data_IF_945095189496
#
_entry.id   IF_945095189496
#
_cell.length_a   1.000
_cell.length_b   1.000
_cell.length_c   1.000
_cell.angle_alpha   90.00
_cell.angle_beta   90.00
_cell.angle_gamma   90.00
#
_symmetry.space_group_name_H-M   'P 1'
#
loop_
_entity.id
_entity.type
_entity.pdbx_description
1 polymer ?
#
# COMPACT_ATOMS: atom_id res chain seq x y z
N UNK A 1 3.38 -66.75 44.32
CA UNK A 1 2.63 -66.01 45.33
C UNK A 1 3.12 -64.66 46.21
N UNK A 2 3.30 -63.65 45.43
CA UNK A 2 3.47 -62.52 45.72
C UNK A 2 2.63 -61.31 45.06
N UNK A 3 2.32 -60.72 46.49
CA UNK A 3 1.09 -59.68 46.52
C UNK A 3 1.27 -58.22 46.32
N UNK A 4 0.58 -57.26 46.00
CA UNK A 4 0.65 -55.76 46.02
C UNK A 4 1.80 -54.70 45.43
N UNK A 5 1.89 -53.27 45.30
CA UNK A 5 0.83 -52.74 45.24
C UNK A 5 0.80 -52.05 43.93
N UNK A 6 -0.48 -51.45 44.00
CA UNK A 6 -0.85 -50.40 42.97
C UNK A 6 -1.42 -48.82 43.77
N UNK A 7 -0.39 -48.22 43.40
CA UNK A 7 -0.24 -46.67 43.97
C UNK A 7 -1.20 -45.79 43.08
N UNK A 8 -2.46 -45.25 43.20
CA UNK A 8 -3.11 -44.37 42.63
C UNK A 8 -2.64 -42.79 42.93
N UNK A 9 -2.26 -42.05 42.24
CA UNK A 9 -1.85 -40.81 42.41
C UNK A 9 -2.95 -40.14 42.44
N UNK A 10 -3.84 -39.71 43.09
CA UNK A 10 -4.80 -38.26 43.69
C UNK A 10 -4.37 -37.40 43.19
N UNK A 11 -3.87 -36.57 42.17
CA UNK A 11 -3.50 -35.11 41.79
C UNK A 11 -4.59 -33.97 42.59
N UNK A 12 -4.68 -34.01 43.27
CA UNK A 12 -5.91 -32.53 43.89
C UNK A 12 -5.31 -31.32 43.40
N UNK A 13 -5.52 -30.83 42.42
CA UNK A 13 -5.67 -29.66 41.63
C UNK A 13 -6.15 -28.76 43.11
N UNK A 14 -5.02 -28.44 43.73
CA UNK A 14 -5.63 -27.26 44.71
C UNK A 14 -5.57 -26.02 44.36
N UNK A 15 -6.89 -25.17 43.50
CA UNK A 15 -7.05 -24.17 43.02
C UNK A 15 -6.36 -23.07 44.03
N UNK A 16 -5.47 -22.48 44.47
CA UNK A 16 -4.65 -21.37 44.90
C UNK A 16 -5.95 -20.17 44.40
N UNK A 17 -6.87 -19.52 45.42
CA UNK A 17 -7.34 -18.56 45.31
C UNK A 17 -6.32 -17.19 45.12
N UNK A 18 -5.40 -17.45 45.38
CA UNK A 18 -4.30 -16.47 45.21
C UNK A 18 -4.02 -15.75 44.17
N UNK A 19 -4.09 -17.41 42.54
CA UNK A 19 -4.30 -17.26 41.54
C UNK A 19 -5.18 -16.63 40.88
N UNK A 20 -7.05 -16.56 41.61
CA UNK A 20 -8.14 -15.99 40.85
C UNK A 20 -8.20 -14.37 41.37
N UNK A 21 -7.35 -14.42 41.95
CA UNK A 21 -7.35 -12.55 43.09
C UNK A 21 -6.16 -11.78 42.21
N UNK A 22 -5.04 -12.29 41.49
CA UNK A 22 -4.29 -11.91 40.41
C UNK A 22 -4.60 -12.06 39.13
N UNK A 23 -5.40 -12.97 38.80
CA UNK A 23 -6.50 -12.65 37.25
C UNK A 23 -7.02 -11.52 37.19
N UNK A 24 -7.89 -11.50 38.26
CA UNK A 24 -9.02 -10.29 38.19
C UNK A 24 -8.31 -9.19 38.43
N UNK A 25 -7.52 -8.94 39.03
CA UNK A 25 -6.43 -7.32 38.99
C UNK A 25 -5.82 -6.92 37.96
N UNK A 26 -5.38 -7.95 37.00
CA UNK A 26 -4.80 -7.93 35.83
C UNK A 26 -5.86 -7.85 34.47
N UNK A 27 -7.11 -8.18 34.63
CA UNK A 27 -8.04 -7.76 33.85
C UNK A 27 -8.48 -6.28 34.08
N UNK A 28 -8.86 -6.14 35.10
CA UNK A 28 -8.85 -4.59 35.75
C UNK A 28 -8.02 -3.53 34.96
N UNK A 29 -6.67 -3.86 35.72
CA UNK A 29 -5.67 -2.96 35.11
C UNK A 29 -5.92 -2.53 33.05
N UNK A 30 -5.89 -3.93 32.74
CA UNK A 30 -6.12 -4.50 31.11
C UNK A 30 -7.16 -3.33 30.78
N UNK A 31 -8.19 -3.70 31.39
CA UNK A 31 -9.14 -2.45 31.28
C UNK A 31 -9.38 -1.30 31.69
N UNK A 32 -8.85 -0.79 32.41
CA UNK A 32 -8.67 0.70 32.75
C UNK A 32 -7.37 1.08 31.79
N UNK A 33 -6.61 0.51 31.32
CA UNK A 33 -5.54 0.97 29.97
C UNK A 33 -6.31 0.93 28.57
N UNK A 34 -7.53 0.24 28.28
CA UNK A 34 -8.09 0.32 27.32
C UNK A 34 -8.94 1.21 26.93
N UNK A 35 -9.29 1.77 28.34
CA UNK A 35 -10.27 2.72 28.58
C UNK A 35 -9.98 4.19 28.71
N UNK A 36 -8.88 4.49 28.95
CA UNK A 36 -8.11 5.67 29.19
C UNK A 36 -7.95 6.65 27.71
N UNK A 37 -8.57 7.80 28.03
CA UNK A 37 -8.64 8.37 26.83
C UNK A 37 -7.61 8.67 25.91
N UNK A 38 -6.43 8.38 26.33
CA UNK A 38 -5.30 8.41 25.43
C UNK A 38 -5.03 7.59 24.80
N UNK A 39 -6.09 6.35 24.72
CA UNK A 39 -5.90 4.80 24.38
C UNK A 39 -7.02 4.44 23.32
N UNK A 40 -8.24 5.36 23.62
CA UNK A 40 -9.58 5.51 22.74
C UNK A 40 -9.41 5.02 21.01
N UNK A 41 -8.40 6.18 20.54
CA UNK A 41 -7.65 6.11 19.33
C UNK A 41 -7.54 4.91 18.76
N UNK A 42 -6.44 4.55 19.33
CA UNK A 42 -5.57 2.99 19.07
C UNK A 42 -6.68 1.88 19.11
N UNK A 43 -6.93 1.80 20.65
CA UNK A 43 -8.70 0.81 20.53
C UNK A 43 -9.32 0.53 19.14
N UNK A 44 -9.89 1.66 18.55
CA UNK A 44 -10.63 1.65 17.38
C UNK A 44 -9.91 2.01 15.93
N UNK A 45 -8.52 2.14 16.02
CA UNK A 45 -7.68 1.89 14.97
C UNK A 45 -7.49 -0.13 15.00
N UNK A 46 -7.43 -0.67 16.43
CA UNK A 46 -7.02 -2.08 16.54
C UNK A 46 -8.44 -2.46 16.18
N UNK A 47 -9.46 -2.43 16.50
CA UNK A 47 -11.17 -3.15 16.48
C UNK A 47 -10.97 -2.36 14.87
N UNK A 48 -10.73 -1.95 13.25
CA UNK A 48 -10.50 -1.55 12.29
C UNK A 48 -9.83 -2.41 11.70
N UNK A 49 -8.54 -2.87 12.36
CA UNK A 49 -7.76 -3.86 11.53
C UNK A 49 -8.12 -5.18 12.11
N UNK A 50 -8.51 -5.43 12.85
CA UNK A 50 -9.07 -6.96 13.31
C UNK A 50 -10.39 -6.86 12.75
N UNK A 51 -10.90 -6.36 11.74
CA UNK A 51 -12.29 -6.32 11.11
C UNK A 51 -13.89 -6.14 11.51
N UNK A 52 -13.35 -5.71 12.86
CA UNK A 52 -14.95 -6.04 13.69
C UNK A 52 -15.37 -4.17 13.47
N UNK A 53 -15.35 -3.59 12.74
CA UNK A 53 -16.14 -2.45 12.39
C UNK A 53 -15.35 -1.69 11.19
N UNK A 54 -15.73 -0.24 10.72
CA UNK A 54 -15.36 0.71 10.11
C UNK A 54 -14.58 1.95 10.67
N UNK A 55 -14.04 2.86 10.15
CA UNK A 55 -13.56 4.20 10.93
C UNK A 55 -14.95 4.88 10.99
N UNK A 56 -14.62 5.66 12.00
CA UNK A 56 -16.43 6.76 11.74
C UNK A 56 -15.24 7.95 11.55
N UNK A 57 -15.70 9.45 11.47
CA UNK A 57 -15.11 10.21 11.70
C UNK A 57 -15.16 10.82 12.70
N UNK A 58 -15.74 10.21 13.98
CA UNK A 58 -15.09 10.85 15.12
C UNK A 58 -14.15 10.11 15.51
N UNK A 59 -12.91 10.18 16.52
CA UNK A 59 -11.69 9.24 17.12
C UNK A 59 -12.38 7.99 18.21
N UNK A 60 -13.28 8.59 18.56
CA UNK A 60 -14.37 7.60 19.97
C UNK A 60 -15.15 6.82 18.89
N UNK A 61 -15.73 6.60 17.91
CA UNK A 61 -16.60 5.82 17.39
C UNK A 61 -16.04 4.94 16.56
N UNK A 62 -16.78 3.70 16.14
CA UNK A 62 -16.96 2.93 15.35
C UNK A 62 -17.96 2.62 14.58
N UNK A 63 -18.16 2.31 13.01
CA UNK A 63 -18.86 2.29 12.60
C UNK A 63 -19.22 0.73 12.22
N UNK A 64 -19.97 0.09 12.72
CA UNK A 64 -20.63 -1.61 13.31
C UNK A 64 -22.28 -1.18 11.72
N UNK A 65 -22.35 -2.01 11.15
CA UNK A 65 -23.03 -2.07 10.17
C UNK A 65 -23.97 -0.82 9.25
N UNK A 66 -22.55 -0.32 9.25
CA UNK A 66 -23.28 1.57 8.63
C UNK A 66 -23.58 2.68 9.87
N UNK A 67 -23.41 1.96 10.74
CA UNK A 67 -24.12 3.71 11.66
C UNK A 67 -22.58 2.96 13.31
N UNK A 68 -22.15 4.77 12.87
CA UNK A 68 -21.68 5.42 13.87
C UNK A 68 -21.92 4.62 15.20
N UNK A 69 -21.43 4.22 15.95
CA UNK A 69 -21.46 3.60 17.76
C UNK A 69 -20.44 4.25 18.03
N UNK A 70 -20.89 5.01 19.43
CA UNK A 70 -19.73 5.31 20.37
C UNK A 70 -18.99 3.91 21.26
N UNK A 71 -17.71 4.02 21.60
CA UNK A 71 -16.97 3.37 22.01
C UNK A 71 -17.55 2.36 23.11
N UNK A 72 -18.35 3.18 24.07
CA UNK A 72 -18.98 2.50 25.13
C UNK A 72 -20.59 2.02 25.14
N UNK A 73 -20.72 2.32 23.63
CA UNK A 73 -21.95 1.58 23.17
C UNK A 73 -21.81 0.12 22.57
N UNK A 74 -20.65 0.76 21.89
CA UNK A 74 -20.24 -0.74 21.42
C UNK A 74 -19.23 -1.97 22.26
N UNK A 75 -19.05 -1.39 22.99
CA UNK A 75 -18.56 -2.23 24.17
C UNK A 75 -19.83 -3.13 25.09
N UNK A 76 -20.39 -2.48 24.99
CA UNK A 76 -21.51 -3.27 25.68
C UNK A 76 -22.54 -4.03 24.79
N UNK A 77 -22.39 -3.75 23.33
CA UNK A 77 -23.10 -4.37 22.61
C UNK A 77 -22.31 -5.48 21.93
N UNK A 78 -20.72 -5.77 22.08
CA UNK A 78 -19.86 -6.62 21.28
C UNK A 78 -18.80 -7.03 22.44
N UNK A 79 -18.95 -7.36 23.91
CA UNK A 79 -18.33 -7.60 25.01
C UNK A 79 -16.57 -8.55 24.36
N UNK A 80 -17.29 -9.57 24.09
CA UNK A 80 -16.25 -10.45 23.69
C UNK A 80 -15.15 -9.75 22.05
N UNK A 81 -15.76 -9.40 21.78
CA UNK A 81 -14.97 -8.34 20.69
C UNK A 81 -14.15 -7.11 21.11
N UNK A 82 -14.75 -6.78 21.95
CA UNK A 82 -13.67 -5.37 22.91
C UNK A 82 -12.86 -6.02 23.70
N UNK A 83 -13.12 -7.55 24.35
CA UNK A 83 -11.97 -7.82 25.24
C UNK A 83 -10.63 -8.61 24.46
N UNK A 84 -11.60 -8.77 22.98
CA UNK A 84 -10.33 -9.37 22.13
C UNK A 84 -9.01 -8.35 21.77
N UNK A 85 -9.65 -7.23 21.07
CA UNK A 85 -8.85 -6.26 20.53
C UNK A 85 -7.96 -4.98 22.03
N UNK A 86 -9.10 -5.49 23.25
CA UNK A 86 -8.08 -5.17 24.04
C UNK A 86 -6.91 -5.75 24.73
N UNK A 87 -7.21 -7.04 25.10
CA UNK A 87 -5.91 -8.17 24.92
C UNK A 87 -5.05 -7.35 24.29
N UNK A 88 -5.31 -7.88 22.76
CA UNK A 88 -4.16 -7.73 22.00
C UNK A 88 -3.46 -6.10 21.69
N UNK A 89 -4.17 -5.05 22.44
CA UNK A 89 -3.82 -3.86 22.70
C UNK A 89 -2.88 -3.67 24.03
N UNK A 90 -3.29 -4.48 24.79
CA UNK A 90 -2.53 -4.19 26.07
C UNK A 90 -1.20 -5.33 26.10
N UNK A 91 -1.24 -6.52 25.26
CA UNK A 91 -0.04 -7.12 25.16
C UNK A 91 1.06 -6.81 24.40
N UNK A 92 0.59 -5.70 22.98
CA UNK A 92 1.35 -4.71 22.14
C UNK A 92 2.04 -3.95 23.19
N UNK A 93 1.13 -3.29 24.11
CA UNK A 93 1.92 -2.41 24.96
C UNK A 93 2.41 -3.06 25.95
N UNK A 94 2.51 -4.72 26.55
CA UNK A 94 3.44 -4.90 27.47
C UNK A 94 4.40 -5.65 26.83
N UNK A 95 4.77 -5.99 25.79
CA UNK A 95 6.10 -6.41 24.80
C UNK A 95 6.84 -5.34 24.57
N UNK A 96 6.40 -4.08 24.73
CA UNK A 96 7.19 -3.01 24.84
C UNK A 96 8.10 -2.67 26.02
N UNK A 97 7.51 -3.50 26.96
CA UNK A 97 8.12 -3.38 28.33
C UNK A 97 9.19 -4.16 28.63
N UNK A 98 9.54 -5.51 28.03
CA UNK A 98 9.86 -6.79 28.78
C UNK A 98 11.59 -6.58 28.29
N UNK A 99 12.23 -5.66 28.83
CA UNK A 99 14.34 -5.91 28.88
C UNK A 99 14.50 -6.03 30.41
N UNK A 100 14.59 -7.28 30.74
CA UNK A 100 15.26 -7.34 32.18
C UNK A 100 15.47 -7.08 33.60
N UNK A 101 15.08 -7.34 34.37
CA UNK A 101 14.88 -8.24 35.93
C UNK A 101 16.04 -7.45 36.87
N UNK A 102 16.28 -6.70 37.35
CA UNK A 102 16.87 -6.63 38.30
C UNK A 102 17.45 -5.27 39.08
N UNK A 103 16.87 -5.02 40.08
CA UNK A 103 17.80 -4.58 41.25
C UNK A 103 17.25 -2.62 41.41
N UNK A 104 16.85 -2.06 42.39
CA UNK A 104 16.04 -0.87 43.29
C UNK A 104 17.38 0.28 43.27
N UNK A 105 17.13 1.09 42.56
CA UNK A 105 17.81 2.27 42.50
C UNK A 105 17.56 2.93 41.74
N UNK A 106 17.73 4.62 41.95
CA UNK A 106 17.14 5.38 41.08
C UNK A 106 17.18 5.58 39.64
N UNK A 107 16.28 6.08 38.76
CA UNK A 107 15.84 5.80 37.74
C UNK A 107 17.19 7.18 37.15
N UNK A 108 18.34 6.59 36.86
CA UNK A 108 19.28 7.52 35.80
C UNK A 108 18.62 8.22 34.41
N UNK A 109 18.60 9.76 34.30
CA UNK A 109 18.16 10.16 32.95
C UNK A 109 18.33 9.37 31.76
N UNK A 110 19.36 8.31 31.84
CA UNK A 110 19.93 7.69 30.51
C UNK A 110 18.67 6.40 30.56
N UNK A 111 17.84 6.01 31.54
CA UNK A 111 16.91 4.96 31.17
C UNK A 111 15.81 5.23 30.91
N UNK A 112 15.08 6.69 31.54
CA UNK A 112 14.39 7.28 31.25
C UNK A 112 14.22 7.68 29.52
N UNK A 113 15.82 8.22 28.80
CA UNK A 113 15.80 8.21 27.50
C UNK A 113 16.25 7.16 26.73
N UNK A 114 16.30 5.68 27.07
CA UNK A 114 16.24 4.57 26.35
C UNK A 114 14.67 4.27 26.12
N UNK A 115 13.70 4.95 27.18
CA UNK A 115 12.52 4.23 27.44
C UNK A 115 11.99 5.42 26.18
N UNK A 116 11.81 6.25 25.75
CA UNK A 116 11.48 7.26 25.23
C UNK A 116 11.91 7.28 23.78
N UNK A 117 13.33 6.65 23.37
CA UNK A 117 13.93 6.47 22.14
C UNK A 117 12.96 5.24 21.90
N UNK A 118 12.64 3.72 22.81
CA UNK A 118 11.96 3.12 22.07
C UNK A 118 10.46 3.03 21.64
N UNK A 119 9.93 4.04 22.71
CA UNK A 119 8.54 4.26 22.39
C UNK A 119 8.71 5.22 20.91
N UNK A 120 9.52 6.03 20.96
CA UNK A 120 9.76 6.85 19.63
C UNK A 120 9.38 5.83 18.29
N UNK A 121 10.53 4.80 18.68
CA UNK A 121 11.04 3.93 17.62
C UNK A 121 9.85 2.71 17.59
N UNK A 122 8.90 2.46 18.21
CA UNK A 122 7.86 1.79 18.20
C UNK A 122 6.24 2.62 17.45
N UNK A 123 6.28 3.94 17.88
CA UNK A 123 5.02 4.62 17.12
C UNK A 123 5.70 5.19 15.85
N UNK A 124 7.15 5.40 15.43
CA UNK A 124 7.62 5.33 14.38
C UNK A 124 7.71 4.40 13.05
N UNK A 125 7.92 3.20 14.00
CA UNK A 125 8.12 2.15 13.02
C UNK A 125 5.94 1.92 12.41
N UNK A 126 5.09 2.45 13.56
CA UNK A 126 3.69 2.15 12.86
C UNK A 126 3.23 3.13 11.89
N UNK A 127 3.49 4.34 12.23
CA UNK A 127 3.31 4.98 11.49
C UNK A 127 4.30 4.83 10.28
N UNK A 128 5.81 4.54 9.79
CA UNK A 128 6.24 4.33 9.03
C UNK A 128 5.45 2.90 8.09
N UNK A 129 4.83 2.07 9.17
CA UNK A 129 3.97 0.62 8.27
C UNK A 129 3.14 1.04 7.65
N UNK A 130 2.27 2.03 8.53
CA UNK A 130 1.26 2.55 7.55
C UNK A 130 1.40 3.63 6.44
N UNK A 131 2.51 4.54 6.45
CA UNK A 131 2.62 5.67 5.52
C UNK A 131 3.56 4.46 4.12
N UNK A 132 3.89 3.56 4.72
CA UNK A 132 4.78 2.43 3.67
C UNK A 132 3.84 1.92 2.96
N UNK A 133 2.50 1.20 3.67
CA UNK A 133 1.55 0.85 2.74
C UNK A 133 0.44 1.44 2.13
N UNK A 134 0.07 3.17 2.52
CA UNK A 134 -0.32 3.96 1.90
C UNK A 134 0.41 4.17 0.82
N UNK A 135 1.78 4.56 0.81
CA UNK A 135 2.64 4.63 -0.40
C UNK A 135 2.86 4.00 -1.17
N UNK A 136 2.94 2.56 -0.88
CA UNK A 136 2.59 1.01 -1.82
C UNK A 136 1.22 0.94 -2.70
N UNK A 137 0.02 1.52 -2.04
CA UNK A 137 -1.24 1.42 -2.78
C UNK A 137 -1.08 2.49 -3.95
N UNK A 138 -0.95 3.69 -2.80
CA UNK A 138 -0.81 4.24 -4.24
C UNK A 138 0.35 4.44 -5.36
N UNK A 139 1.24 3.97 -4.96
CA UNK A 139 1.70 3.59 -6.39
C UNK A 139 1.59 2.53 -7.23
N UNK A 140 1.03 1.19 -7.13
CA UNK A 140 0.54 0.47 -7.73
C UNK A 140 -1.09 0.79 -8.44
N UNK A 141 -1.56 2.23 -7.85
CA UNK A 141 -2.83 3.10 -8.66
C UNK A 141 -2.01 3.74 -9.86
N UNK A 142 -0.77 4.03 -9.50
CA UNK A 142 0.13 5.26 -10.26
C UNK A 142 0.52 4.23 -11.38
N UNK A 143 1.17 2.92 -11.17
CA UNK A 143 1.71 2.05 -12.29
C UNK A 143 0.26 1.52 -12.78
N UNK A 144 -0.39 1.36 -12.48
CA UNK A 144 -1.83 0.91 -13.35
C UNK A 144 -2.48 1.87 -14.56
N UNK A 145 -2.53 3.19 -13.68
CA UNK A 145 -2.90 4.17 -14.38
C UNK A 145 -1.99 4.59 -15.83
N UNK A 146 -0.74 4.28 -15.81
CA UNK A 146 0.44 4.62 -16.27
C UNK A 146 0.51 3.47 -17.83
N UNK A 147 0.23 2.32 -17.11
CA UNK A 147 0.21 0.74 -17.90
C UNK A 147 -1.36 0.88 -18.54
N UNK A 148 -2.35 1.82 -18.01
CA UNK A 148 -3.30 1.85 -18.82
C UNK A 148 -3.46 3.22 -20.00
N UNK A 149 -3.15 3.99 -19.71
CA UNK A 149 -2.70 4.67 -20.87
C UNK A 149 -1.95 4.48 -22.18
N UNK A 150 -1.05 3.56 -21.58
CA UNK A 150 0.02 3.32 -22.78
C UNK A 150 -0.28 2.10 -23.30
N UNK A 151 -1.64 1.50 -22.80
CA UNK A 151 -2.23 0.57 -23.46
C UNK A 151 -2.90 1.04 -24.60
N UNK A 152 -3.48 1.87 -24.13
CA UNK A 152 -4.70 2.69 -24.58
C UNK A 152 -3.92 3.69 -26.02
N UNK A 153 -3.15 4.18 -25.28
CA UNK A 153 -2.25 4.83 -27.01
C UNK A 153 -1.97 4.01 -27.87
N UNK A 154 -1.14 2.63 -27.18
CA UNK A 154 -0.44 2.27 -28.20
C UNK A 154 -1.96 1.10 -29.40
N UNK A 155 -2.63 0.80 -28.38
CA UNK A 155 -3.77 0.37 -29.60
C UNK A 155 -3.97 1.64 -30.70
N UNK A 156 -4.70 2.53 -29.93
CA UNK A 156 -4.78 3.45 -31.16
C UNK A 156 -3.90 3.84 -32.18
N UNK A 157 -2.95 3.59 -31.78
CA UNK A 157 -1.44 3.93 -32.95
C UNK A 157 -0.82 2.62 -33.85
N UNK A 158 -1.23 1.52 -33.41
CA UNK A 158 -1.29 0.72 -34.07
C UNK A 158 -3.02 0.42 -34.87
N UNK A 159 -3.94 0.22 -34.60
CA UNK A 159 -5.17 0.70 -35.32
C UNK A 159 -5.17 1.65 -36.55
N UNK A 160 -4.17 2.41 -35.81
CA UNK A 160 -4.06 3.96 -37.33
C UNK A 160 -2.90 3.60 -38.32
N UNK A 161 -2.38 3.02 -38.05
CA UNK A 161 -1.06 2.60 -38.56
C UNK A 161 -1.84 1.05 -39.93
N UNK A 162 -2.47 0.61 -39.82
CA UNK A 162 -3.17 -0.79 -39.83
C UNK A 162 -4.51 -0.13 -40.63
N UNK A 163 -4.97 0.57 -40.57
CA UNK A 163 -5.90 1.56 -41.33
C UNK A 163 -5.27 2.30 -42.43
N UNK A 164 -4.25 2.32 -42.36
CA UNK A 164 -3.29 3.25 -43.65
C UNK A 164 -2.68 2.52 -44.55
N UNK A 165 -2.24 1.02 -43.61
CA UNK A 165 -1.50 -0.10 -45.03
C UNK A 165 -2.70 -0.67 -45.35
N UNK A 166 -3.72 -0.75 -45.15
CA UNK A 166 -5.06 -1.24 -45.74
C UNK A 166 -5.54 -0.37 -47.00
N UNK A 167 -5.22 1.27 -46.59
CA UNK A 167 -6.30 2.12 -46.84
C UNK A 167 -5.92 1.93 -48.36
N UNK A 168 -7.28 1.45 -49.23
CA UNK A 168 -6.82 1.97 -50.71
C UNK A 168 -8.00 2.82 -51.59
N UNK A 169 -8.88 3.47 -51.01
CA UNK A 169 -9.57 4.46 -51.42
C UNK A 169 -10.78 4.55 -49.84
N UNK A 170 -11.79 5.80 -50.18
CA UNK A 170 -12.82 6.44 -48.98
C UNK A 170 -12.58 7.28 -48.11
N UNK A 171 -12.74 7.58 -47.28
CA UNK A 171 -12.68 8.50 -46.02
C UNK A 171 -11.12 7.95 -45.23
N UNK A 172 -10.02 9.09 -45.28
CA UNK A 172 -9.06 9.29 -44.43
C UNK A 172 -8.99 8.30 -43.29
N UNK A 173 -8.55 7.80 -42.68
CA UNK A 173 -8.11 7.35 -41.50
C UNK A 173 -7.57 8.39 -40.23
N UNK A 174 -8.75 8.54 -39.13
CA UNK A 174 -8.60 9.65 -38.78
C UNK A 174 -7.48 9.54 -37.49
N UNK A 175 -7.08 10.83 -36.88
CA UNK A 175 -6.11 10.47 -36.02
C UNK A 175 -6.51 10.83 -34.83
N UNK A 176 -8.18 11.02 -34.45
CA UNK A 176 -8.07 11.99 -32.91
C UNK A 176 -8.08 10.72 -32.04
N UNK A 177 -8.30 9.32 -31.90
CA UNK A 177 -7.90 8.62 -31.54
C UNK A 177 -6.35 8.57 -31.01
N UNK A 178 -5.72 8.73 -31.15
CA UNK A 178 -4.21 8.58 -31.53
C UNK A 178 -3.48 9.84 -30.53
N UNK A 179 -3.93 11.18 -31.23
CA UNK A 179 -3.88 12.41 -30.61
C UNK A 179 -4.32 12.47 -29.07
N UNK A 180 -5.68 11.94 -28.72
CA UNK A 180 -6.35 12.20 -27.24
C UNK A 180 -5.68 10.99 -26.31
N UNK A 181 -5.31 9.77 -27.08
CA UNK A 181 -4.33 9.03 -26.45
C UNK A 181 -3.12 9.68 -26.40
N UNK A 182 -2.49 9.59 -26.46
CA UNK A 182 -0.77 10.44 -26.59
C UNK A 182 -1.03 11.39 -25.91
N UNK A 183 -1.92 12.47 -26.00
CA UNK A 183 -1.94 13.81 -24.85
C UNK A 183 -1.94 13.12 -23.64
N UNK A 184 -2.86 11.97 -23.09
CA UNK A 184 -3.45 11.88 -21.58
C UNK A 184 -1.66 10.84 -21.11
N UNK A 185 -1.44 10.24 -22.33
CA UNK A 185 -0.05 9.57 -21.99
C UNK A 185 1.59 10.58 -21.71
N UNK A 186 0.99 11.63 -22.20
CA UNK A 186 2.40 12.57 -22.06
C UNK A 186 2.16 13.21 -20.71
N UNK A 187 0.84 13.58 -20.64
CA UNK A 187 0.00 14.31 -19.55
C UNK A 187 0.48 13.54 -18.11
N UNK A 188 0.40 12.67 -17.78
CA UNK A 188 0.69 11.23 -17.14
C UNK A 188 2.35 11.12 -16.78
N UNK A 189 3.13 11.02 -17.88
CA UNK A 189 4.73 11.34 -18.11
C UNK A 189 5.08 12.48 -17.00
N UNK A 190 4.52 13.53 -17.61
CA UNK A 190 4.66 14.97 -17.18
C UNK A 190 4.34 15.07 -15.76
N UNK A 191 3.25 14.04 -15.25
CA UNK A 191 2.77 14.43 -13.53
C UNK A 191 4.05 13.67 -13.01
N UNK A 192 4.77 12.41 -13.58
CA UNK A 192 5.93 11.68 -12.93
C UNK A 192 7.23 12.60 -12.85
N UNK A 193 7.42 12.97 -14.38
CA UNK A 193 8.59 14.53 -14.32
C UNK A 193 8.63 14.99 -12.76
N UNK A 194 7.21 15.96 -13.04
CA UNK A 194 7.48 16.93 -11.67
C UNK A 194 7.33 16.20 -10.50
N UNK A 195 6.76 14.85 -10.12
CA UNK A 195 6.74 14.09 -8.82
C UNK A 195 7.98 13.53 -8.42
N UNK A 196 8.91 12.92 -9.90
CA UNK A 196 9.81 12.54 -9.46
C UNK A 196 11.41 13.15 -10.10
N UNK A 197 12.14 14.12 -9.92
CA UNK A 197 12.87 15.07 -10.53
C UNK A 197 14.03 14.94 -11.00
N UNK A 198 14.57 13.69 -10.00
CA UNK A 198 15.69 12.97 -10.08
C UNK A 198 15.85 11.97 -11.15
N UNK A 199 14.21 11.72 -12.00
CA UNK A 199 14.26 10.21 -12.59
C UNK A 199 14.19 11.06 -13.85
N UNK A 200 15.38 10.30 -14.98
CA UNK A 200 15.35 11.27 -15.99
C UNK A 200 14.53 10.01 -17.41
N UNK A 201 14.18 8.96 -16.69
CA UNK A 201 13.26 7.79 -17.94
C UNK A 201 11.70 8.93 -17.86
N UNK A 202 11.52 9.79 -17.49
CA UNK A 202 9.69 10.09 -17.44
C UNK A 202 10.55 11.13 -19.05
N UNK A 203 10.99 11.98 -19.34
CA UNK A 203 11.46 13.18 -19.91
C UNK A 203 12.19 12.01 -21.05
N UNK A 204 13.02 11.53 -20.94
CA UNK A 204 13.16 10.28 -22.17
C UNK A 204 11.92 9.44 -22.62
N UNK A 205 10.93 9.01 -22.14
CA UNK A 205 9.78 8.76 -23.03
C UNK A 205 9.13 9.90 -23.30
N UNK A 206 9.12 10.74 -22.38
CA UNK A 206 8.15 12.00 -23.31
C UNK A 206 9.04 13.08 -24.73
N UNK A 207 10.27 12.69 -24.32
CA UNK A 207 10.99 13.23 -25.56
C UNK A 207 10.45 11.75 -26.71
N UNK A 208 10.65 10.62 -26.62
CA UNK A 208 10.27 9.46 -27.53
C UNK A 208 8.93 9.61 -28.22
N UNK A 209 8.21 9.67 -27.32
CA UNK A 209 6.59 10.19 -27.21
C UNK A 209 6.56 11.85 -28.63
N UNK A 210 7.30 12.39 -28.53
CA UNK A 210 7.43 13.79 -29.15
C UNK A 210 8.36 13.91 -30.52
N UNK A 211 9.10 12.20 -31.02
CA UNK A 211 10.16 12.55 -31.84
C UNK A 211 9.51 11.46 -32.84
N UNK A 212 10.65 11.26 -33.97
CA UNK A 212 9.86 10.03 -35.26
C UNK A 212 10.46 8.80 -34.47
N UNK A 213 9.47 8.15 -34.71
CA UNK A 213 8.47 7.51 -35.56
C UNK A 213 7.14 8.18 -34.84
N UNK A 214 7.05 8.69 -33.44
CA UNK A 214 5.68 8.35 -32.32
C UNK A 214 5.14 10.26 -32.46
N UNK A 215 6.27 10.97 -32.93
CA UNK A 215 5.79 12.95 -32.77
C UNK A 215 5.33 12.79 -33.99
N UNK A 216 5.03 14.13 -34.43
CA UNK A 216 4.48 14.56 -35.70
C UNK A 216 4.53 13.58 -36.95
N UNK A 217 5.17 13.00 -36.81
CA UNK A 217 6.08 12.25 -38.24
C UNK A 217 5.46 10.95 -37.88
N UNK A 218 4.31 10.73 -37.15
CA UNK A 218 3.77 9.72 -36.87
C UNK A 218 2.18 9.97 -37.77
N UNK A 219 1.30 10.88 -37.87
CA UNK A 219 0.26 10.93 -38.51
C UNK A 219 0.59 11.84 -39.81
N UNK A 220 1.97 12.32 -40.37
CA UNK A 220 1.99 12.93 -41.37
C UNK A 220 2.36 11.87 -42.40
N UNK A 221 2.13 12.37 -43.79
CA UNK A 221 2.91 12.11 -45.10
C UNK A 221 2.37 10.63 -45.82
N UNK A 222 1.29 10.06 -45.00
CA UNK A 222 0.81 8.81 -45.43
C UNK A 222 0.23 8.54 -46.86
N UNK A 223 -0.41 9.66 -47.55
CA UNK A 223 -1.41 9.29 -48.57
C UNK A 223 -0.34 9.58 -49.67
N UNK A 224 0.73 10.14 -49.58
CA UNK A 224 1.82 9.73 -51.10
C UNK A 224 2.73 8.44 -50.78
N UNK A 225 2.70 8.07 -50.02
CA UNK A 225 3.40 6.84 -49.57
C UNK A 225 2.82 5.86 -50.18
N UNK A 226 3.83 4.60 -50.60
CA UNK A 226 3.44 3.37 -51.84
C UNK A 226 3.03 2.63 -50.36
N UNK A 227 2.19 1.37 -50.89
CA UNK A 227 1.58 0.57 -50.14
C UNK A 227 2.91 -0.46 -49.38
N UNK A 228 3.92 -0.97 -50.10
CA UNK A 228 4.86 -1.38 -49.40
C UNK A 228 5.79 -0.48 -48.24
N UNK A 229 5.92 0.58 -48.69
CA UNK A 229 6.84 2.10 -47.79
C UNK A 229 5.64 2.34 -46.55
N UNK A 230 4.39 2.35 -47.02
CA UNK A 230 3.62 2.65 -45.75
C UNK A 230 3.30 0.61 -44.70
N UNK A 231 3.54 -0.30 -45.22
CA UNK A 231 4.05 -1.51 -44.72
C UNK A 231 5.13 -1.69 -43.96
N UNK A 232 6.07 -1.02 -44.22
CA UNK A 232 7.29 -1.04 -43.25
C UNK A 232 7.60 0.06 -42.66
N UNK A 233 6.54 1.21 -42.45
CA UNK A 233 7.02 2.40 -41.72
C UNK A 233 5.45 2.27 -40.55
N UNK A 234 4.76 0.89 -40.94
CA UNK A 234 4.00 0.31 -39.59
C UNK A 234 5.25 -0.45 -38.79
N UNK A 235 6.02 -1.15 -39.35
CA UNK A 235 6.75 -2.02 -38.58
C UNK A 235 7.83 -0.99 -37.97
N UNK A 236 8.01 -0.22 -38.01
CA UNK A 236 8.77 0.89 -37.95
C UNK A 236 8.37 1.52 -36.34
N UNK A 237 7.16 1.94 -36.62
CA UNK A 237 6.04 2.05 -35.33
C UNK A 237 6.00 1.35 -34.63
N UNK A 238 5.57 0.02 -35.02
CA UNK A 238 5.20 -1.27 -33.74
C UNK A 238 6.97 -1.52 -33.13
N UNK A 239 7.91 -1.75 -33.87
CA UNK A 239 8.73 -1.29 -33.08
C UNK A 239 9.09 -0.28 -31.78
N UNK A 240 8.79 0.98 -32.24
CA UNK A 240 9.15 2.56 -31.74
C UNK A 240 8.01 1.88 -30.21
N UNK A 241 7.07 1.58 -30.66
CA UNK A 241 5.79 1.56 -29.81
C UNK A 241 6.06 0.03 -28.61
N UNK A 242 6.90 -0.91 -28.98
CA UNK A 242 7.21 -1.48 -28.24
C UNK A 242 8.22 -0.95 -27.15
N UNK A 243 9.04 -0.60 -27.72
CA UNK A 243 9.76 0.41 -26.61
C UNK A 243 9.65 0.75 -25.45
N UNK A 244 8.43 1.87 -26.25
CA UNK A 244 7.60 2.78 -25.71
C UNK A 244 7.12 2.22 -23.94
N UNK A 245 6.64 1.12 -24.71
CA UNK A 245 5.89 0.02 -23.69
C UNK A 245 6.40 -0.18 -22.65
N UNK A 246 8.17 -1.09 -23.12
CA UNK A 246 8.78 -1.75 -22.09
C UNK A 246 9.15 -0.41 -20.96
N UNK A 247 9.88 0.81 -21.61
CA UNK A 247 9.96 1.83 -20.49
C UNK A 247 9.03 2.05 -19.71
N UNK A 248 7.68 2.81 -20.56
CA UNK A 248 6.84 2.75 -19.29
C UNK A 248 6.01 1.58 -18.35
N UNK A 249 6.91 0.64 -18.41
CA UNK A 249 6.61 -0.86 -17.37
C UNK A 249 8.28 -0.69 -16.57
N UNK A 250 8.99 -0.69 -17.12
CA UNK A 250 9.90 0.26 -16.38
C UNK A 250 9.50 0.94 -15.31
N UNK A 251 9.48 2.22 -15.69
CA UNK A 251 8.92 2.92 -14.66
C UNK A 251 7.70 2.75 -13.90
N UNK A 252 6.68 2.35 -14.39
CA UNK A 252 5.62 1.50 -13.64
C UNK A 252 6.05 0.44 -12.37
N UNK A 253 6.88 -0.21 -12.32
CA UNK A 253 7.66 -1.26 -11.63
C UNK A 253 8.41 -0.09 -10.54
N UNK A 254 9.33 0.60 -11.05
CA UNK A 254 9.42 1.45 -10.04
C UNK A 254 8.90 2.22 -9.36
N UNK A 255 7.64 3.05 -9.78
CA UNK A 255 6.54 3.11 -8.86
C UNK A 255 5.77 2.38 -7.85
N UNK A 256 5.81 0.94 -8.24
CA UNK A 256 4.88 -0.26 -7.41
C UNK A 256 6.17 -0.45 -6.32
N UNK A 257 7.30 0.03 -5.95
CA UNK A 257 8.40 -0.40 -4.80
C UNK A 257 9.04 1.10 -4.50
N UNK A 258 8.10 2.08 -3.65
CA UNK A 258 8.44 3.30 -3.00
C UNK A 258 9.65 2.78 -1.95
N UNK A 259 10.75 3.79 -2.24
CA UNK A 259 12.17 3.24 -1.25
C UNK A 259 13.06 2.51 -1.42
N UNK A 260 13.23 1.85 -2.94
CA UNK A 260 14.45 1.49 -3.14
C UNK A 260 15.18 2.32 -4.40
N UNK A 261 16.25 2.08 -4.27
CA UNK A 261 17.26 3.00 -4.65
C UNK A 261 17.09 2.36 -6.48
N UNK A 262 16.53 3.28 -7.26
CA UNK A 262 16.18 3.39 -8.79
C UNK A 262 17.53 3.67 -9.32
N UNK A 263 18.97 3.62 -9.16
CA UNK A 263 19.60 3.73 -9.94
C UNK A 263 19.46 4.00 -11.27
N UNK A 264 18.84 3.03 -11.76
CA UNK A 264 18.67 2.88 -13.38
C UNK A 264 17.60 3.60 -14.16
N UNK A 265 16.98 4.24 -12.99
CA UNK A 265 16.05 5.56 -13.38
C UNK A 265 16.43 6.78 -13.17
N UNK A 266 17.40 6.89 -13.29
CA UNK A 266 18.38 8.14 -13.24
C UNK A 266 19.67 8.60 -14.40
N UNK A 267 19.75 7.09 -14.91
CA UNK A 267 20.08 6.87 -15.98
C UNK A 267 19.42 7.47 -17.43
#
# INVERSE_FOLDING_TARGET
MFLTLIASAFVHLAIDPAAAAAGDTADDARLVHCLDPAHQAELVNAAVTLGLGGRATASTHITVAGKATPLDAWRKQNPKAFDRVCKALYEASAQGGSSGEGGSGGLSVVELLKILVAAVVGAGLTMFVGDWRSARDTGLLRADGLRRAVREYSSAVSEYAQAWASYSAGSLPSDEAVARTGAELDAQLRRYELLRKKWRVPTRLRTELATAPLGDALCAGWGGTSPGDRAARGQTIDSALADLRDGCEELALALERPGRSHSEMRA
#
